data_IF_358690537241
#
_entry.id   IF_358690537241
#
_cell.length_a   1.000
_cell.length_b   1.000
_cell.length_c   1.000
_cell.angle_alpha   90.00
_cell.angle_beta   90.00
_cell.angle_gamma   90.00
#
_symmetry.space_group_name_H-M   'P 1'
#
loop_
_entity.id
_entity.type
_entity.pdbx_description
1 polymer ?
#
# COMPACT_ATOMS: atom_id res chain seq x y z
N UNK A 1 0.55 -1.01 -29.55
CA UNK A 1 0.48 -2.29 -28.86
C UNK A 1 -1.44 -1.53 -28.74
N UNK A 2 -2.04 -3.49 -28.63
CA UNK A 2 -3.84 -3.19 -28.47
C UNK A 2 -3.72 -3.17 -26.70
N UNK A 3 -4.62 -2.79 -25.96
CA UNK A 3 -4.82 -2.55 -25.09
C UNK A 3 -4.73 -3.75 -23.90
N UNK A 4 -5.22 -4.45 -24.53
CA UNK A 4 -4.77 -5.60 -23.79
C UNK A 4 -3.39 -6.63 -23.80
N UNK A 5 -2.77 -5.63 -24.40
CA UNK A 5 -1.35 -6.54 -24.42
C UNK A 5 -0.58 -5.54 -23.47
N UNK A 6 -0.62 -4.26 -22.65
CA UNK A 6 -0.48 -3.40 -21.87
C UNK A 6 -0.90 -3.40 -20.42
N UNK A 7 -2.48 -3.78 -20.82
CA UNK A 7 -2.86 -4.59 -19.23
C UNK A 7 -2.44 -5.88 -18.71
N UNK A 8 -2.35 -7.04 -19.11
CA UNK A 8 -1.33 -8.01 -19.68
C UNK A 8 0.27 -7.33 -18.91
N UNK A 9 0.86 -6.95 -18.82
CA UNK A 9 2.21 -6.25 -19.00
C UNK A 9 2.32 -5.78 -17.71
N UNK A 10 1.51 -4.79 -17.55
CA UNK A 10 0.85 -3.53 -15.99
C UNK A 10 0.97 -4.47 -15.17
N UNK A 11 -0.37 -5.54 -15.06
CA UNK A 11 -0.95 -6.17 -14.32
C UNK A 11 0.74 -7.57 -13.61
N UNK A 12 1.54 -8.12 -14.61
CA UNK A 12 2.65 -8.53 -14.70
C UNK A 12 4.19 -8.01 -13.85
N UNK A 13 3.76 -6.76 -14.39
CA UNK A 13 5.05 -5.95 -14.02
C UNK A 13 4.93 -5.66 -11.95
N UNK A 14 3.58 -5.56 -11.53
CA UNK A 14 3.16 -4.84 -10.48
C UNK A 14 3.28 -6.31 -9.80
N UNK A 15 2.78 -7.74 -10.20
CA UNK A 15 2.90 -8.75 -9.61
C UNK A 15 4.33 -9.35 -8.94
N UNK A 16 5.73 -8.58 -10.12
CA UNK A 16 7.07 -8.80 -9.97
C UNK A 16 7.82 -7.84 -8.99
N UNK A 17 6.99 -6.85 -9.11
CA UNK A 17 7.87 -5.66 -8.07
C UNK A 17 7.31 -5.99 -6.56
N UNK A 18 8.58 -5.77 -6.13
CA UNK A 18 9.08 -6.39 -5.09
C UNK A 18 8.95 -5.02 -3.84
N UNK A 19 8.08 -5.35 -2.53
CA UNK A 19 8.93 -3.67 -1.85
C UNK A 19 9.22 -3.83 -1.35
N UNK A 20 10.45 -2.23 -1.90
CA UNK A 20 11.96 -2.15 -1.33
C UNK A 20 12.03 -2.21 -0.07
N UNK A 21 10.74 -1.89 1.19
CA UNK A 21 11.38 -1.83 2.47
C UNK A 21 11.61 -3.18 2.93
N UNK A 22 11.26 -4.34 2.53
CA UNK A 22 11.29 -5.53 2.88
C UNK A 22 12.74 -5.90 2.54
N UNK A 23 13.03 -5.50 0.94
CA UNK A 23 14.10 -6.15 0.30
C UNK A 23 15.42 -5.10 0.86
N UNK A 24 15.25 -4.27 1.63
CA UNK A 24 16.21 -3.37 2.49
C UNK A 24 16.55 -3.54 3.47
N UNK A 25 15.66 -4.83 4.62
CA UNK A 25 16.16 -5.49 5.13
C UNK A 25 16.35 -7.13 5.10
N UNK A 26 16.49 -7.22 4.12
CA UNK A 26 17.00 -8.41 3.88
C UNK A 26 15.70 -9.79 3.68
N UNK A 27 14.83 -9.63 3.62
CA UNK A 27 13.44 -10.23 3.68
C UNK A 27 14.04 -11.24 2.18
N UNK A 28 13.91 -12.32 2.23
CA UNK A 28 13.95 -13.50 1.70
C UNK A 28 12.77 -13.52 0.58
N UNK A 29 11.82 -13.29 0.91
CA UNK A 29 10.18 -13.43 1.09
C UNK A 29 9.59 -12.38 0.60
N UNK A 30 10.09 -11.13 0.46
CA UNK A 30 9.30 -9.94 0.33
C UNK A 30 7.90 -10.25 -0.54
N UNK A 31 6.67 -9.73 -0.14
CA UNK A 31 5.86 -9.44 -0.83
C UNK A 31 5.98 -8.50 -2.24
N UNK A 32 5.23 -8.66 -2.85
CA UNK A 32 4.92 -7.65 -4.07
C UNK A 32 4.29 -6.62 -3.84
N UNK A 33 3.83 -5.30 -4.68
CA UNK A 33 3.12 -4.36 -4.07
C UNK A 33 1.52 -5.20 -5.10
N UNK A 34 1.69 -5.53 -5.80
CA UNK A 34 0.34 -6.47 -6.35
C UNK A 34 -0.27 -7.69 -4.47
N UNK A 35 0.62 -7.85 -3.81
CA UNK A 35 0.09 -8.77 -2.91
C UNK A 35 0.00 -7.62 -1.61
N UNK A 36 0.39 -6.31 -1.32
CA UNK A 36 0.06 -5.57 -0.90
C UNK A 36 -1.08 -5.04 -0.65
N UNK A 37 -1.33 -4.59 -2.35
CA UNK A 37 -2.73 -3.99 -2.40
C UNK A 37 -3.79 -5.11 -2.80
N UNK A 38 -3.61 -6.01 -2.70
CA UNK A 38 -4.92 -7.01 -2.63
C UNK A 38 -4.88 -7.16 -0.90
N UNK A 39 -3.89 -7.50 0.06
CA UNK A 39 -4.09 -7.16 1.80
C UNK A 39 -4.62 -5.70 1.73
N UNK A 40 -4.65 -4.94 1.22
CA UNK A 40 -5.21 -3.72 1.79
C UNK A 40 -6.98 -3.57 0.98
N UNK A 41 -7.09 -4.13 -0.06
CA UNK A 41 -8.31 -4.52 -0.63
C UNK A 41 -9.32 -5.03 0.41
N UNK A 42 -8.72 -6.04 0.13
CA UNK A 42 -9.51 -7.26 1.10
C UNK A 42 -9.64 -6.38 2.69
N UNK A 43 -8.48 -5.75 3.28
CA UNK A 43 -9.04 -5.09 4.74
C UNK A 43 -10.32 -4.29 4.62
N UNK A 44 -10.54 -3.59 3.30
CA UNK A 44 -11.47 -3.06 2.90
C UNK A 44 -12.96 -3.54 2.39
N UNK A 45 -12.82 -4.47 2.14
CA UNK A 45 -13.96 -5.68 2.32
C UNK A 45 -14.32 -5.64 3.50
N UNK A 46 -13.50 -5.98 4.61
CA UNK A 46 -13.91 -6.75 5.74
C UNK A 46 -14.30 -5.60 6.69
N UNK A 47 -13.80 -4.66 6.74
CA UNK A 47 -13.69 -3.44 7.53
C UNK A 47 -14.64 -1.78 7.63
N UNK A 48 -14.76 -1.69 5.94
CA UNK A 48 -15.06 -0.71 5.15
C UNK A 48 -16.68 -0.24 6.10
N UNK A 49 -16.99 0.89 6.96
CA UNK A 49 -17.98 1.30 7.50
C UNK A 49 -18.75 1.39 6.39
N UNK A 50 -20.66 1.05 6.74
CA UNK A 50 -21.76 1.66 6.31
C UNK A 50 -21.75 3.20 5.14
N UNK A 51 -21.32 3.66 5.68
CA UNK A 51 -21.03 5.50 5.17
C UNK A 51 -19.99 5.61 4.04
N UNK A 52 -19.63 4.68 3.68
CA UNK A 52 -17.93 4.83 3.16
C UNK A 52 -18.52 3.57 1.66
N UNK A 53 -18.09 5.07 0.26
CA UNK A 53 -18.61 4.51 -0.75
C UNK A 53 -17.30 2.82 -0.98
N UNK A 54 -17.67 1.92 -0.46
CA UNK A 54 -16.98 0.30 -0.02
C UNK A 54 -16.32 0.19 -1.69
N UNK A 55 -16.84 0.24 -2.88
CA UNK A 55 -16.26 0.09 -4.23
C UNK A 55 -15.24 1.15 -4.21
N UNK A 56 -15.36 2.34 -4.57
CA UNK A 56 -14.54 3.49 -4.62
C UNK A 56 -12.99 2.94 -3.73
N UNK A 57 -13.64 2.55 -2.31
CA UNK A 57 -12.63 2.19 -1.47
C UNK A 57 -11.55 0.92 -2.04
N UNK A 58 -11.74 0.23 -2.50
CA UNK A 58 -11.49 -0.89 -3.11
C UNK A 58 -10.61 -0.38 -4.10
N UNK A 59 -11.76 0.46 -5.73
CA UNK A 59 -10.80 1.08 -6.03
C UNK A 59 -9.53 1.78 -5.99
N UNK A 60 -9.47 2.47 -4.95
CA UNK A 60 -8.40 3.11 -4.70
C UNK A 60 -7.25 2.47 -3.78
N UNK A 61 -7.40 0.96 -2.91
CA UNK A 61 -7.12 0.27 -2.94
C UNK A 61 -5.92 -0.30 -3.62
N UNK A 62 -6.72 -0.45 -4.94
CA UNK A 62 -5.65 -1.06 -6.40
C UNK A 62 -4.53 -0.46 -7.14
N UNK A 63 -5.08 1.24 -6.67
CA UNK A 63 -4.45 1.88 -7.75
C UNK A 63 -3.88 2.60 -7.78
N UNK A 64 -3.68 2.49 -6.01
CA UNK A 64 -2.44 3.95 -5.65
C UNK A 64 -0.79 3.43 -5.81
N UNK A 65 -0.94 2.23 -5.64
CA UNK A 65 0.55 2.08 -6.11
C UNK A 65 0.84 1.10 -7.50
N UNK A 66 -0.28 1.85 -8.22
CA UNK A 66 0.30 1.38 -9.93
C UNK A 66 1.36 2.50 -10.31
N UNK A 67 1.92 3.63 -9.58
CA UNK A 67 2.26 4.68 -10.09
C UNK A 67 3.79 3.73 -9.88
N UNK A 68 4.43 2.75 -9.20
CA UNK A 68 5.55 2.56 -8.32
C UNK A 68 6.09 1.19 -9.86
N UNK A 69 5.11 1.07 -10.39
CA UNK A 69 5.12 -0.11 -11.99
C UNK A 69 6.62 0.83 -12.77
N UNK A 70 6.72 2.20 -13.30
CA UNK A 70 7.21 2.91 -13.89
C UNK A 70 8.08 4.00 -12.90
N UNK A 71 7.80 4.42 -11.66
CA UNK A 71 8.90 5.46 -10.85
C UNK A 71 9.72 4.53 -9.89
N UNK A 72 9.47 2.93 -9.68
CA UNK A 72 9.96 2.53 -8.38
C UNK A 72 8.73 2.86 -7.46
N UNK A 73 9.11 1.49 -6.37
CA UNK A 73 8.91 1.70 -4.87
C UNK A 73 10.16 2.72 -4.05
N UNK A 74 9.64 4.18 -4.10
CA UNK A 74 10.17 5.10 -3.29
C UNK A 74 10.03 4.84 -1.90
N UNK A 75 11.40 4.35 -0.95
CA UNK A 75 11.38 4.50 0.58
C UNK A 75 11.76 5.80 1.05
N UNK A 76 11.54 5.78 2.35
CA UNK A 76 11.83 6.73 3.39
C UNK A 76 13.31 6.73 2.96
N UNK A 77 14.43 5.97 2.85
CA UNK A 77 15.76 5.41 2.90
C UNK A 77 16.34 6.38 1.35
N UNK A 78 15.13 6.69 0.40
CA UNK A 78 15.84 7.10 -0.57
C UNK A 78 15.66 8.54 -0.63
N UNK A 79 17.01 9.37 -0.68
CA UNK A 79 17.18 10.98 -1.24
C UNK A 79 16.48 11.46 -2.35
N UNK A 80 15.22 11.61 -2.54
CA UNK A 80 14.27 11.70 -2.99
C UNK A 80 13.08 12.87 -2.10
N UNK A 81 12.64 13.73 -2.54
CA UNK A 81 12.35 14.52 -1.88
C UNK A 81 10.49 14.38 -2.13
N UNK A 82 9.96 14.50 -1.06
CA UNK A 82 8.08 14.09 -1.08
C UNK A 82 7.34 15.06 -2.45
N UNK A 83 8.12 16.30 -2.80
CA UNK A 83 7.42 16.79 -4.11
C UNK A 83 7.76 16.08 -5.67
N UNK A 84 9.26 15.25 -5.44
CA UNK A 84 10.09 14.95 -6.66
C UNK A 84 9.47 13.63 -6.83
N UNK A 85 9.05 12.88 -5.93
CA UNK A 85 8.15 11.35 -5.52
C UNK A 85 7.11 11.19 -6.18
N UNK A 86 6.53 12.67 -5.64
CA UNK A 86 4.60 12.77 -5.84
C UNK A 86 4.98 13.25 -7.45
N UNK A 87 5.49 13.92 -8.12
CA UNK A 87 5.75 14.43 -9.85
C UNK A 87 6.48 13.21 -10.59
N UNK A 88 7.14 12.41 -10.38
CA UNK A 88 7.37 10.85 -10.39
C UNK A 88 6.51 10.34 -10.83
N UNK A 89 5.68 9.70 -9.71
CA UNK A 89 4.62 9.02 -9.33
C UNK A 89 3.10 9.30 -10.64
N UNK A 90 2.94 10.86 -9.96
CA UNK A 90 1.72 11.38 -11.12
C UNK A 90 2.41 11.07 -12.83
N UNK A 91 3.54 11.34 -13.12
CA UNK A 91 4.29 11.03 -14.25
C UNK A 91 3.94 9.64 -15.23
N UNK A 92 4.10 8.82 -13.33
CA UNK A 92 3.91 7.30 -13.88
C UNK A 92 2.41 6.45 -14.22
N UNK A 93 1.45 6.90 -13.09
CA UNK A 93 0.00 7.13 -13.17
C UNK A 93 -0.56 7.33 -14.72
N UNK A 94 -0.03 8.86 -14.99
CA UNK A 94 -0.61 9.40 -16.60
C UNK A 94 -0.14 8.58 -17.47
N UNK A 95 0.69 8.11 -17.28
CA UNK A 95 0.92 7.26 -18.79
C UNK A 95 0.32 5.59 -18.90
N UNK A 96 0.10 5.05 -17.08
CA UNK A 96 -0.61 3.98 -17.33
C UNK A 96 -1.70 4.20 -17.76
N UNK A 97 -2.95 5.42 -17.43
CA UNK A 97 -4.06 5.25 -17.63
C UNK A 97 -3.76 6.34 -19.19
N UNK A 98 -2.99 6.39 -19.96
CA UNK A 98 -3.26 6.82 -21.09
C UNK A 98 -3.14 5.38 -21.99
N UNK A 99 -1.81 4.94 -21.82
CA UNK A 99 -1.81 3.42 -22.17
C UNK A 99 -2.77 2.48 -22.52
N UNK A 100 -3.72 2.85 -21.22
CA UNK A 100 -4.96 1.46 -21.28
C UNK A 100 -6.30 2.45 -21.26
N UNK A 101 -6.37 3.59 -21.61
CA UNK A 101 -7.43 4.66 -22.21
C UNK A 101 -8.27 4.84 -21.06
N UNK A 102 -7.85 5.06 -19.92
CA UNK A 102 -8.39 4.97 -18.29
C UNK A 102 -7.55 6.05 -17.76
N UNK A 103 -8.85 7.31 -17.84
CA UNK A 103 -8.25 8.34 -16.98
C UNK A 103 -8.65 8.42 -15.61
N UNK A 104 -9.45 7.60 -15.13
CA UNK A 104 -10.34 6.89 -13.80
C UNK A 104 -8.86 6.74 -12.88
N UNK A 105 -7.87 6.46 -13.46
CA UNK A 105 -6.78 5.58 -12.91
C UNK A 105 -6.01 7.05 -11.95
N UNK A 106 -5.87 7.75 -12.84
CA UNK A 106 -5.14 9.35 -12.66
C UNK A 106 -6.51 9.98 -11.30
N UNK A 107 -7.80 9.91 -11.42
CA UNK A 107 -8.32 10.72 -10.49
C UNK A 107 -8.25 10.17 -9.08
N UNK A 108 -8.34 8.64 -9.39
CA UNK A 108 -8.09 7.52 -7.82
C UNK A 108 -6.80 7.82 -7.79
N UNK A 109 -5.84 8.08 -7.84
CA UNK A 109 -4.21 8.38 -7.44
C UNK A 109 -4.24 9.34 -6.97
N UNK A 110 -4.59 10.64 -7.73
CA UNK A 110 -4.68 11.75 -6.72
C UNK A 110 -5.51 12.53 -5.61
N UNK A 111 -6.60 11.36 -5.48
CA UNK A 111 -7.63 11.46 -3.96
C UNK A 111 -7.04 10.71 -3.50
N UNK A 112 -6.18 9.64 -3.47
CA UNK A 112 -5.42 8.85 -2.50
C UNK A 112 -4.44 9.38 -2.46
N UNK A 113 -3.54 10.20 -3.16
CA UNK A 113 -2.92 11.02 -2.39
C UNK A 113 -2.79 12.68 -1.50
N UNK A 114 -3.86 12.94 -2.08
CA UNK A 114 -4.41 14.00 -1.44
C UNK A 114 -4.93 14.07 -0.06
N UNK A 115 -5.24 12.49 0.12
CA UNK A 115 -6.24 12.16 1.40
C UNK A 115 -7.05 13.24 1.56
N UNK A 116 -7.92 13.94 1.07
CA UNK A 116 -9.49 14.93 1.34
C UNK A 116 -10.03 13.79 1.84
N UNK A 117 -10.81 12.87 0.34
CA UNK A 117 -12.03 12.45 1.30
C UNK A 117 -11.72 11.26 2.36
N UNK A 118 -13.05 10.84 3.02
CA UNK A 118 -13.28 10.14 3.80
C UNK A 118 -13.23 8.66 3.49
N UNK A 119 -13.01 8.15 2.08
CA UNK A 119 -12.79 6.96 1.38
C UNK A 119 -10.87 6.63 1.66
N UNK A 120 -10.73 7.61 0.82
CA UNK A 120 -8.89 7.98 0.75
C UNK A 120 -8.34 7.62 2.43
N UNK A 121 -9.17 8.45 3.21
CA UNK A 121 -8.04 8.68 4.75
C UNK A 121 -8.31 7.25 5.13
N UNK A 122 -9.29 6.50 5.17
CA UNK A 122 -10.19 5.12 5.34
C UNK A 122 -8.90 4.33 4.89
N UNK A 123 -8.46 4.66 3.82
CA UNK A 123 -8.01 3.43 2.90
C UNK A 123 -6.15 3.47 3.26
N UNK A 124 -5.82 5.03 3.76
CA UNK A 124 -4.47 5.17 4.18
C UNK A 124 -3.89 4.67 5.38
N UNK A 125 -5.05 4.50 6.34
CA UNK A 125 -4.93 3.58 7.82
C UNK A 125 -5.01 1.85 7.19
N UNK A 126 -5.76 1.96 6.49
CA UNK A 126 -5.71 0.61 6.10
C UNK A 126 -4.17 0.11 5.33
N UNK A 127 -3.43 0.95 4.66
CA UNK A 127 -2.31 0.51 4.16
C UNK A 127 -1.54 0.22 5.60
N UNK A 128 -1.54 0.93 6.37
CA UNK A 128 -0.73 1.05 7.46
C UNK A 128 -0.85 -0.38 8.18
N UNK A 129 -2.74 -0.58 8.26
CA UNK A 129 -2.82 -1.83 9.26
C UNK A 129 -1.57 -2.95 8.34
N UNK A 130 -1.91 -2.95 6.82
CA UNK A 130 -1.33 -4.42 6.54
C UNK A 130 0.09 -4.30 6.43
N UNK A 131 0.57 -3.48 6.22
CA UNK A 131 2.14 -2.77 6.69
C UNK A 131 2.33 -3.78 8.08
N UNK A 132 1.93 -3.57 8.96
CA UNK A 132 2.23 -3.79 10.11
C UNK A 132 1.58 -5.59 10.75
N UNK A 133 0.42 -5.72 9.97
CA UNK A 133 -0.26 -7.42 9.71
C UNK A 133 0.70 -7.91 9.30
N UNK A 134 1.86 -7.59 7.94
CA UNK A 134 2.57 -8.23 7.02
C UNK A 134 3.88 -8.72 7.53
N UNK A 135 4.53 -7.52 8.47
CA UNK A 135 5.71 -7.07 9.55
C UNK A 135 5.86 -8.28 10.11
N UNK A 136 4.67 -8.57 10.82
CA UNK A 136 4.16 -9.59 12.38
C UNK A 136 4.33 -10.51 11.94
N UNK A 137 3.72 -11.38 10.63
CA UNK A 137 3.91 -12.54 9.28
C UNK A 137 5.17 -12.82 9.49
N UNK A 138 6.03 -11.85 9.23
CA UNK A 138 7.48 -12.24 8.76
C UNK A 138 8.43 -12.61 9.84
N UNK A 139 7.88 -11.69 10.65
CA UNK A 139 8.86 -11.72 11.94
C UNK A 139 8.59 -13.12 12.45
N UNK A 140 7.15 -13.74 13.16
CA UNK A 140 6.86 -14.75 13.38
C UNK A 140 7.29 -16.22 12.35
N UNK A 141 7.46 -15.87 11.36
CA UNK A 141 8.10 -16.96 10.02
C UNK A 141 10.07 -16.60 9.96
N UNK A 142 10.35 -15.90 10.69
CA UNK A 142 11.47 -16.13 10.85
C UNK A 142 12.23 -15.34 9.91
N UNK A 143 11.54 -14.99 8.69
CA UNK A 143 12.05 -13.83 7.28
C UNK A 143 12.33 -12.56 7.67
N UNK A 144 11.96 -11.88 8.87
CA UNK A 144 12.61 -10.71 9.20
C UNK A 144 12.95 -10.81 10.47
N UNK A 145 14.03 -9.77 11.52
CA UNK A 145 14.35 -9.78 12.87
C UNK A 145 13.21 -8.85 13.71
N UNK A 146 12.92 -9.38 14.94
CA UNK A 146 11.90 -8.47 15.70
C UNK A 146 12.81 -7.28 16.03
N UNK A 147 13.65 -6.30 15.54
CA UNK A 147 14.58 -5.41 15.86
C UNK A 147 13.91 -4.31 15.24
N UNK A 148 13.33 -4.93 13.87
CA UNK A 148 13.00 -3.86 12.86
C UNK A 148 10.86 -3.50 13.38
N UNK A 149 10.60 -4.22 14.33
CA UNK A 149 9.10 -3.85 14.77
C UNK A 149 8.90 -2.50 15.16
N UNK A 150 9.39 -1.96 16.67
CA UNK A 150 9.67 -0.81 16.97
C UNK A 150 9.39 0.27 15.64
N UNK A 151 10.46 0.74 14.55
CA UNK A 151 10.40 1.68 13.95
C UNK A 151 9.00 1.55 13.11
N UNK A 152 8.24 0.54 12.58
CA UNK A 152 7.36 -0.08 11.98
C UNK A 152 6.09 0.24 12.20
N UNK A 153 6.11 -0.22 13.49
CA UNK A 153 4.78 0.09 14.73
C UNK A 153 4.96 1.68 15.07
N UNK A 154 5.91 2.44 15.23
CA UNK A 154 5.96 3.90 15.38
C UNK A 154 5.67 4.83 14.15
N UNK A 155 6.08 4.09 13.24
CA UNK A 155 5.65 4.93 11.66
C UNK A 155 3.98 4.66 11.26
N UNK A 156 3.44 3.58 11.78
CA UNK A 156 2.41 3.32 11.24
C UNK A 156 1.38 3.68 12.27
N UNK A 157 1.67 3.77 13.45
CA UNK A 157 0.44 4.44 14.09
C UNK A 157 0.18 5.59 14.56
N UNK A 158 0.76 6.33 13.67
CA UNK A 158 0.79 8.31 13.56
C UNK A 158 -0.13 8.32 12.63
N UNK A 159 -0.79 7.46 12.21
CA UNK A 159 -1.63 7.32 10.61
C UNK A 159 -3.07 6.83 10.76
N UNK A 160 -3.13 6.11 11.76
CA UNK A 160 -4.23 5.28 12.43
C UNK A 160 -5.06 6.00 13.26
N UNK A 161 -6.36 6.24 12.75
CA UNK A 161 -6.91 7.61 13.43
C UNK A 161 -8.37 6.95 13.84
N UNK A 162 -9.28 6.13 12.86
CA UNK A 162 -10.23 5.33 12.77
C UNK A 162 -10.72 4.62 14.20
N UNK A 163 -11.31 4.67 15.12
CA UNK A 163 -11.30 3.51 16.44
C UNK A 163 -11.40 2.43 16.17
N UNK A 164 -12.54 1.77 15.18
CA UNK A 164 -11.77 0.58 14.57
C UNK A 164 -11.09 -0.06 14.32
N UNK A 165 -10.11 0.97 13.07
CA UNK A 165 -9.25 0.27 13.01
C UNK A 165 -7.55 0.45 13.89
N UNK A 166 -7.90 1.63 14.75
CA UNK A 166 -7.32 1.64 15.90
C UNK A 166 -7.48 0.26 16.55
N UNK A 167 -8.48 -0.44 17.11
CA UNK A 167 -8.84 -1.51 17.72
C UNK A 167 -8.49 -2.63 17.15
N UNK A 168 -8.10 -2.76 15.76
CA UNK A 168 -7.18 -3.80 15.36
C UNK A 168 -6.00 -3.62 15.49
N UNK A 169 -5.28 -2.12 15.03
CA UNK A 169 -3.55 -2.45 14.88
C UNK A 169 -3.41 -2.52 16.70
N UNK A 170 -4.20 -2.46 17.53
CA UNK A 170 -3.23 -2.69 18.82
C UNK A 170 -3.90 -4.10 18.99
N UNK A 171 -4.81 -5.29 18.00
CA UNK A 171 -4.68 -6.60 18.72
C UNK A 171 -3.74 -7.21 17.71
N UNK A 172 -3.43 -6.47 16.73
CA UNK A 172 -2.04 -7.33 15.97
C UNK A 172 -0.68 -6.98 16.69
N UNK A 173 -0.82 -5.52 17.43
CA UNK A 173 0.40 -5.27 18.28
C UNK A 173 0.47 -5.85 19.48
N UNK A 174 -0.78 -6.01 20.44
CA UNK A 174 -0.54 -7.38 21.70
C UNK A 174 -0.82 -8.33 21.31
N UNK A 175 -1.13 -9.11 20.23
CA UNK A 175 -0.73 -10.34 20.02
C UNK A 175 0.30 -10.53 19.62
N UNK A 176 1.08 -9.73 18.56
CA UNK A 176 2.96 -10.03 18.59
C UNK A 176 3.79 -10.12 20.01
N UNK A 177 3.48 -9.39 21.10
CA UNK A 177 3.58 -8.77 22.48
C UNK A 177 3.58 -10.39 23.19
N UNK A 178 2.41 -11.47 23.33
CA UNK A 178 2.58 -12.32 23.92
C UNK A 178 2.83 -13.35 23.51
N UNK A 179 3.88 -13.75 21.60
CA UNK A 179 4.39 -14.40 21.47
C UNK A 179 6.20 -14.57 21.12
N UNK A 180 6.36 -13.61 22.00
CA UNK A 180 8.00 -13.20 22.60
C UNK A 180 8.24 -13.56 23.46
#
# INVERSE_FOLDING_TARGET
MSSSEEMYKIIGQLKSLKRRGWILRNCSHAESDADHSWGVAFLVMMYAPQDLDRLKCVELALVYDLAEIEAGDITPADDVSEEEKHLNELNAIQKIASKLNKDRLVELFEEFEQGLTKEAQFVKELDKLDLIMQLRYFIEKGCLSKEVWDEFKTNADKHIKTKKIRELFDEVCNGYLKNI
#
